data_IF_630936135286
#
_entry.id   IF_630936135286
#
_cell.length_a   1.000
_cell.length_b   1.000
_cell.length_c   1.000
_cell.angle_alpha   90.00
_cell.angle_beta   90.00
_cell.angle_gamma   90.00
#
_symmetry.space_group_name_H-M   'P 1'
#
loop_
_entity.id
_entity.type
_entity.pdbx_description
1 polymer ?
#
# COMPACT_ATOMS: atom_id res chain seq x y z
N UNK A 1 36.46 16.45 3.10
CA UNK A 1 35.68 17.37 3.14
C UNK A 1 34.69 17.89 1.97
N UNK A 2 35.55 18.06 0.54
CA UNK A 2 34.68 18.67 -0.84
C UNK A 2 33.51 17.17 -1.15
N UNK A 3 34.36 16.37 -1.37
CA UNK A 3 33.38 14.81 -2.22
C UNK A 3 31.99 15.29 -1.24
N UNK A 4 32.06 15.17 -0.21
CA UNK A 4 30.65 15.56 1.21
C UNK A 4 30.06 16.72 0.90
N UNK A 5 30.49 17.90 0.66
CA UNK A 5 30.05 18.77 0.09
C UNK A 5 29.29 18.86 -1.23
N UNK A 6 29.76 18.51 -2.67
CA UNK A 6 29.48 18.30 -3.69
C UNK A 6 28.01 17.38 -3.60
N UNK A 7 28.59 16.04 -2.97
CA UNK A 7 27.22 15.18 -3.09
C UNK A 7 26.32 15.89 -2.32
N UNK A 8 26.45 16.75 -1.05
CA UNK A 8 25.44 17.42 -0.95
C UNK A 8 24.60 18.78 -2.01
N UNK A 9 25.05 19.31 -2.52
CA UNK A 9 24.96 20.24 -3.58
C UNK A 9 24.48 19.39 -5.05
N UNK A 10 24.42 18.68 -5.49
CA UNK A 10 23.96 17.99 -6.53
C UNK A 10 22.75 17.18 -5.68
N UNK A 11 22.71 16.72 -4.53
CA UNK A 11 21.23 16.96 -4.24
C UNK A 11 20.16 17.63 -3.61
N UNK A 12 20.58 18.66 -3.54
CA UNK A 12 19.87 20.06 -3.21
C UNK A 12 19.30 20.35 -4.59
N UNK A 13 20.09 20.44 -5.75
CA UNK A 13 20.08 20.63 -6.89
C UNK A 13 18.80 19.40 -7.74
N UNK A 14 19.19 18.76 -7.40
CA UNK A 14 17.89 17.29 -7.63
C UNK A 14 16.82 17.70 -7.18
N UNK A 15 16.65 18.15 -5.68
CA UNK A 15 15.73 18.32 -5.21
C UNK A 15 14.50 19.47 -5.48
N UNK A 16 15.23 20.66 -6.09
CA UNK A 16 14.87 22.13 -6.26
C UNK A 16 14.33 21.38 -8.05
N UNK A 17 14.97 20.69 -8.73
CA UNK A 17 14.49 20.33 -10.08
C UNK A 17 13.06 19.61 -9.86
N UNK A 18 13.09 18.19 -9.00
CA UNK A 18 11.82 17.72 -8.76
C UNK A 18 10.68 18.48 -8.26
N UNK A 19 10.96 19.21 -7.30
CA UNK A 19 10.05 20.21 -7.06
C UNK A 19 9.45 21.21 -7.85
N UNK A 20 9.98 21.48 -8.79
CA UNK A 20 9.67 22.51 -10.02
C UNK A 20 8.51 21.49 -11.07
N UNK A 21 8.86 20.10 -10.97
CA UNK A 21 8.31 19.23 -12.17
C UNK A 21 7.63 19.27 -11.50
N UNK A 22 6.82 18.74 -10.40
CA UNK A 22 5.75 18.41 -8.72
C UNK A 22 4.96 19.67 -9.03
N UNK A 23 5.83 20.86 -8.80
CA UNK A 23 4.47 22.27 -8.52
C UNK A 23 4.13 22.38 -10.20
N UNK A 24 4.97 22.13 -11.35
CA UNK A 24 4.46 22.54 -13.15
C UNK A 24 3.54 21.30 -13.03
N UNK A 25 3.49 19.98 -13.00
CA UNK A 25 2.62 19.10 -12.96
C UNK A 25 1.51 19.30 -12.03
N UNK A 26 1.16 19.92 -11.14
CA UNK A 26 0.43 19.94 -10.01
C UNK A 26 -0.65 21.36 -10.82
N UNK A 27 -0.24 22.57 -11.26
CA UNK A 27 -0.61 23.29 -12.09
C UNK A 27 -1.15 23.56 -13.55
N UNK A 28 -0.44 22.08 -14.06
CA UNK A 28 -1.59 21.49 -15.14
C UNK A 28 -2.52 20.59 -14.90
N UNK A 29 -2.38 19.97 -13.93
CA UNK A 29 -3.27 19.24 -13.31
C UNK A 29 -4.63 19.92 -13.20
N UNK A 30 -4.07 21.66 -12.69
CA UNK A 30 -5.44 22.32 -11.95
C UNK A 30 -6.05 23.02 -13.20
N UNK A 31 -5.60 23.37 -14.20
CA UNK A 31 -5.41 23.96 -15.42
C UNK A 31 -7.31 23.72 -15.85
N UNK A 32 -8.30 24.80 -16.13
CA UNK A 32 -9.56 24.60 -16.05
C UNK A 32 -9.77 24.71 -17.64
N UNK A 33 -9.37 23.02 -17.94
CA UNK A 33 -10.82 23.15 -18.78
C UNK A 33 -11.76 22.15 -18.42
N UNK A 34 -12.02 21.60 -17.24
CA UNK A 34 -13.31 21.68 -16.11
C UNK A 34 -13.14 21.69 -14.95
N UNK A 35 -14.46 21.45 -14.80
CA UNK A 35 -15.28 22.64 -13.86
C UNK A 35 -15.10 22.25 -12.50
N UNK A 36 -14.36 21.14 -11.66
CA UNK A 36 -14.29 20.70 -10.59
C UNK A 36 -12.40 20.60 -10.01
N UNK A 37 -11.63 21.47 -9.65
CA UNK A 37 -10.87 21.74 -8.43
C UNK A 37 -10.33 20.43 -7.94
N UNK A 38 -9.47 19.82 -8.05
CA UNK A 38 -9.35 18.97 -6.50
C UNK A 38 -9.94 19.36 -5.23
N UNK A 39 -10.06 18.28 -4.46
CA UNK A 39 -10.55 18.89 -3.07
C UNK A 39 -9.47 18.73 -2.15
N UNK A 40 -8.54 19.09 -1.71
CA UNK A 40 -7.66 18.81 -0.42
C UNK A 40 -8.91 18.03 0.60
N UNK A 41 -8.30 17.10 1.37
CA UNK A 41 -8.54 16.68 2.86
C UNK A 41 -7.39 16.77 3.60
N UNK A 42 -8.11 17.35 4.49
CA UNK A 42 -6.82 18.17 5.35
C UNK A 42 -7.14 17.21 6.82
N UNK A 43 -5.59 16.96 7.29
CA UNK A 43 -5.25 15.93 8.19
C UNK A 43 -5.34 14.30 7.50
N UNK A 44 -5.71 14.45 6.52
CA UNK A 44 -6.00 12.68 6.12
C UNK A 44 -4.37 11.98 5.69
N UNK A 45 -3.58 12.62 5.39
CA UNK A 45 -2.36 12.51 4.92
C UNK A 45 -1.50 12.33 6.70
N UNK A 46 -1.91 13.14 7.32
CA UNK A 46 -0.78 12.80 8.67
C UNK A 46 -1.75 11.61 9.56
N UNK A 47 -2.92 11.24 9.55
CA UNK A 47 -3.49 10.40 9.79
C UNK A 47 -3.31 9.10 9.18
N UNK A 48 -2.95 9.02 8.42
CA UNK A 48 -2.22 7.56 7.79
C UNK A 48 -0.73 7.96 8.20
N UNK A 49 -0.38 8.50 7.64
CA UNK A 49 1.53 8.28 7.91
C UNK A 49 1.60 8.20 9.92
N UNK A 50 0.65 8.80 10.30
CA UNK A 50 1.59 8.80 11.57
C UNK A 50 0.35 7.44 12.58
N UNK A 51 -0.37 6.32 11.53
CA UNK A 51 -1.36 5.38 12.33
C UNK A 51 -0.48 4.79 13.57
N UNK A 52 -1.00 4.59 14.46
CA UNK A 52 -0.09 3.63 15.55
C UNK A 52 0.17 2.90 15.34
N UNK A 53 0.78 1.82 16.19
CA UNK A 53 1.20 0.08 15.60
C UNK A 53 0.83 0.06 17.27
N UNK A 54 0.01 -1.60 17.09
CA UNK A 54 -0.32 -2.47 18.17
C UNK A 54 0.22 -3.82 17.55
N UNK A 55 0.51 -4.29 18.77
CA UNK A 55 1.00 -5.86 18.09
C UNK A 55 0.09 -6.86 19.46
N UNK A 56 -0.24 -8.17 18.57
CA UNK A 56 -1.11 -9.40 19.49
C UNK A 56 0.70 -10.27 19.38
N UNK A 57 0.58 -10.61 21.21
CA UNK A 57 1.93 -11.70 21.00
C UNK A 57 1.39 -12.79 22.32
N UNK A 58 1.78 -13.91 22.10
CA UNK A 58 1.59 -15.27 22.78
C UNK A 58 2.66 -15.22 23.82
N UNK A 59 2.13 -14.94 25.29
CA UNK A 59 2.38 -15.14 26.25
C UNK A 59 2.09 -16.69 26.66
N UNK A 60 3.31 -17.62 27.01
CA UNK A 60 3.31 -18.95 27.19
C UNK A 60 3.21 -18.78 28.90
N UNK A 61 1.83 -19.21 29.81
CA UNK A 61 1.84 -19.17 30.53
C UNK A 61 1.55 -20.81 31.51
N UNK A 62 1.79 -20.70 32.74
CA UNK A 62 1.66 -21.87 33.00
C UNK A 62 0.65 -22.91 33.27
N UNK A 63 -0.94 -21.80 33.12
CA UNK A 63 -2.11 -22.22 32.89
C UNK A 63 -2.69 -22.54 31.42
N UNK A 64 -1.46 -22.11 30.59
CA UNK A 64 -2.48 -21.98 29.20
C UNK A 64 -1.78 -20.76 28.31
N UNK A 65 -1.55 -20.84 27.11
CA UNK A 65 -1.13 -19.81 25.92
C UNK A 65 -2.28 -18.84 25.83
N UNK A 66 -1.42 -17.68 27.05
CA UNK A 66 -2.40 -16.44 26.86
C UNK A 66 -2.24 -15.47 25.76
N UNK A 67 -2.78 -14.45 25.57
CA UNK A 67 -2.55 -13.10 24.04
C UNK A 67 -2.76 -12.30 24.86
N UNK A 68 -1.41 -11.51 24.41
CA UNK A 68 -1.45 -9.91 24.82
C UNK A 68 -1.43 -8.69 23.85
N UNK A 69 -1.72 -7.85 23.98
CA UNK A 69 -1.89 -6.82 22.99
C UNK A 69 -1.17 -5.83 23.72
N UNK A 70 0.37 -5.60 23.07
CA UNK A 70 1.10 -4.10 23.43
C UNK A 70 0.81 -3.14 22.46
N UNK A 71 1.37 -1.78 22.79
CA UNK A 71 1.33 -0.75 22.19
C UNK A 71 3.00 -1.05 21.65
N UNK A 72 2.93 -0.45 20.40
CA UNK A 72 4.46 0.03 19.38
C UNK A 72 4.27 -1.27 18.81
N UNK A 73 5.53 -0.71 17.72
CA UNK A 73 5.72 -1.98 16.50
C UNK A 73 6.25 -3.12 17.00
N UNK A 74 6.14 -4.37 16.28
CA UNK A 74 6.37 -5.50 16.90
C UNK A 74 8.15 -5.52 16.85
N UNK A 75 8.92 -6.04 18.13
CA UNK A 75 10.34 -6.04 18.05
C UNK A 75 10.77 -7.01 16.84
N UNK A 76 10.34 -7.92 16.21
CA UNK A 76 10.55 -8.98 14.96
C UNK A 76 9.53 -9.00 14.39
N UNK A 77 9.41 -8.75 13.54
CA UNK A 77 8.47 -9.37 11.99
C UNK A 77 8.55 -10.61 11.87
N UNK A 78 8.19 -11.15 11.09
CA UNK A 78 7.70 -12.41 10.17
C UNK A 78 9.05 -12.67 9.30
N UNK A 79 9.63 -14.21 9.14
CA UNK A 79 10.72 -14.51 8.44
C UNK A 79 10.04 -15.60 7.60
N UNK A 80 10.59 -14.67 6.11
CA UNK A 80 10.15 -15.39 4.92
C UNK A 80 11.75 -15.96 4.18
N UNK A 81 11.39 -16.94 3.62
CA UNK A 81 12.14 -17.53 2.59
C UNK A 81 12.07 -17.45 1.12
N UNK A 82 12.74 -16.79 0.63
CA UNK A 82 12.76 -16.69 -1.16
C UNK A 82 12.68 -18.68 -1.16
N UNK A 83 11.42 -18.54 -2.11
CA UNK A 83 10.92 -19.28 -2.88
C UNK A 83 10.94 -19.10 -4.33
N UNK A 84 11.65 -19.62 -5.75
CA UNK A 84 11.51 -19.25 -6.96
C UNK A 84 11.51 -17.69 -6.95
N UNK A 85 10.58 -17.10 -7.50
CA UNK A 85 10.05 -15.23 -7.46
C UNK A 85 9.03 -15.05 -6.12
N UNK A 86 9.05 -16.01 -5.29
CA UNK A 86 7.96 -15.22 -4.52
C UNK A 86 8.75 -15.31 -3.21
N UNK A 87 8.13 -15.29 -2.03
CA UNK A 87 8.42 -15.44 -0.71
C UNK A 87 7.39 -16.13 0.02
N UNK A 88 8.08 -17.38 0.92
CA UNK A 88 6.88 -17.59 1.94
C UNK A 88 7.24 -17.24 3.01
N UNK A 89 6.29 -18.03 3.92
CA UNK A 89 6.78 -18.17 5.31
C UNK A 89 7.98 -18.92 5.78
N UNK A 90 8.93 -18.69 6.66
CA UNK A 90 10.06 -19.55 7.28
C UNK A 90 9.21 -20.49 8.42
N UNK A 91 8.52 -21.46 8.31
CA UNK A 91 7.90 -22.09 9.30
C UNK A 91 8.94 -23.17 9.68
N UNK A 92 10.00 -23.23 9.20
CA UNK A 92 10.80 -24.35 9.24
C UNK A 92 11.41 -24.65 10.69
N UNK A 93 11.36 -23.31 11.64
CA UNK A 93 12.57 -22.55 12.59
C UNK A 93 11.84 -22.29 13.76
N UNK A 94 11.37 -23.06 14.61
CA UNK A 94 10.88 -22.89 15.95
C UNK A 94 12.07 -22.24 16.75
N UNK A 95 13.05 -21.86 16.48
CA UNK A 95 14.08 -21.18 17.05
C UNK A 95 13.57 -20.14 17.89
N UNK A 96 13.68 -20.49 19.13
CA UNK A 96 13.67 -19.62 20.34
C UNK A 96 13.08 -18.88 20.76
N UNK A 97 12.56 -18.69 22.30
CA UNK A 97 11.56 -18.11 22.70
C UNK A 97 11.49 -16.76 22.83
N UNK A 98 11.45 -15.71 22.29
CA UNK A 98 10.99 -14.71 21.63
C UNK A 98 9.76 -14.76 21.12
N UNK A 99 8.53 -13.99 21.60
CA UNK A 99 7.13 -14.18 21.53
C UNK A 99 6.99 -13.33 20.41
N UNK A 100 6.71 -14.14 18.87
CA UNK A 100 6.74 -13.90 17.33
C UNK A 100 4.92 -12.97 17.81
N UNK A 101 5.15 -12.01 16.60
CA UNK A 101 3.64 -11.82 16.84
C UNK A 101 2.73 -12.44 15.88
N UNK A 102 1.52 -12.55 16.27
CA UNK A 102 0.48 -13.34 15.16
C UNK A 102 -0.05 -12.37 14.62
N UNK A 103 -0.04 -11.27 15.21
CA UNK A 103 -1.06 -10.11 14.36
C UNK A 103 -0.49 -9.09 14.88
N UNK A 104 -0.03 -8.17 13.44
CA UNK A 104 0.20 -6.33 14.15
C UNK A 104 -1.44 -5.56 13.67
N UNK A 105 -1.25 -4.05 13.97
CA UNK A 105 -2.54 -3.75 13.92
C UNK A 105 -1.98 -1.97 13.75
N UNK A 106 -2.31 -2.13 12.51
CA UNK A 106 -2.25 0.05 12.49
C UNK A 106 -3.44 0.71 12.94
N UNK A 107 -3.48 1.26 13.61
CA UNK A 107 -4.88 2.56 14.25
C UNK A 107 -4.49 3.86 13.41
N UNK A 108 -5.20 4.18 12.43
CA UNK A 108 -5.42 5.42 11.90
C UNK A 108 -6.51 6.28 11.98
N UNK A 109 -6.18 7.52 12.97
CA UNK A 109 -7.42 8.49 14.02
C UNK A 109 -8.29 8.41 12.95
N UNK A 110 -8.26 9.16 11.85
CA UNK A 110 -9.62 9.44 10.89
C UNK A 110 -9.58 8.04 9.46
N UNK A 111 -9.25 7.06 10.02
CA UNK A 111 -9.45 5.47 9.38
C UNK A 111 -8.13 5.60 7.87
N UNK A 112 -8.75 4.38 7.21
CA UNK A 112 -8.27 4.24 6.07
C UNK A 112 -9.16 4.69 4.41
N UNK A 113 -8.49 5.01 3.01
CA UNK A 113 -9.12 5.20 2.16
C UNK A 113 -10.41 4.63 1.55
N UNK A 114 -10.39 3.29 1.96
CA UNK A 114 -11.70 2.33 2.13
C UNK A 114 -12.76 2.54 2.61
N UNK A 115 -12.70 3.43 3.76
CA UNK A 115 -13.77 3.65 4.99
C UNK A 115 -14.04 5.07 4.96
N UNK A 116 -13.37 5.93 3.87
CA UNK A 116 -13.71 7.24 3.84
C UNK A 116 -14.92 7.62 3.01
N UNK A 117 -15.71 6.71 2.73
CA UNK A 117 -17.05 6.95 1.80
C UNK A 117 -17.90 7.20 2.48
N UNK A 118 -17.55 6.85 4.37
CA UNK A 118 -19.15 6.98 4.74
C UNK A 118 -18.99 7.84 6.17
N UNK A 119 -19.98 9.02 5.70
CA UNK A 119 -19.24 10.05 7.03
C UNK A 119 -20.18 9.78 8.00
N UNK A 120 -20.66 8.45 7.98
CA UNK A 120 -21.88 8.50 9.36
C UNK A 120 -21.77 6.88 10.10
N UNK A 121 -20.69 6.60 9.54
CA UNK A 121 -20.17 4.36 10.47
C UNK A 121 -19.13 4.54 10.78
N UNK A 122 -18.77 4.18 11.41
CA UNK A 122 -17.48 3.72 12.21
C UNK A 122 -17.23 3.56 11.20
N UNK A 123 -15.92 4.01 11.03
CA UNK A 123 -14.74 3.81 10.27
C UNK A 123 -13.79 2.99 11.32
N UNK A 124 -13.63 1.87 10.26
CA UNK A 124 -12.42 0.97 10.70
C UNK A 124 -11.28 1.36 11.09
N UNK A 125 -10.98 2.33 12.10
CA UNK A 125 -9.46 2.43 12.25
C UNK A 125 -8.56 1.49 11.96
N UNK A 126 -8.40 0.37 12.41
CA UNK A 126 -7.46 -0.53 12.88
C UNK A 126 -7.30 -1.21 11.11
N UNK A 127 -6.36 -1.46 11.07
CA UNK A 127 -5.37 -2.36 9.78
C UNK A 127 -4.79 -3.49 10.39
N UNK A 128 -5.75 -4.40 10.38
CA UNK A 128 -5.14 -5.84 11.06
C UNK A 128 -4.13 -6.42 9.48
N UNK A 129 -2.48 -6.28 10.15
CA UNK A 129 -1.46 -6.88 9.47
C UNK A 129 -1.13 -8.38 9.84
N UNK A 130 -1.25 -9.29 9.04
CA UNK A 130 -0.62 -10.79 9.25
C UNK A 130 0.70 -11.13 8.82
N UNK A 131 1.19 -12.15 8.56
CA UNK A 131 2.39 -12.45 7.90
C UNK A 131 1.92 -12.38 5.84
N UNK A 132 0.33 -12.51 5.74
CA UNK A 132 0.37 -12.87 4.14
C UNK A 132 0.04 -11.47 3.66
N UNK A 133 -0.20 -10.61 4.55
CA UNK A 133 -0.14 -8.78 4.40
C UNK A 133 0.96 -8.65 4.34
N UNK A 134 1.86 -8.83 5.59
CA UNK A 134 3.52 -8.53 5.45
C UNK A 134 4.26 -8.96 4.40
N UNK A 135 3.73 -10.07 3.61
CA UNK A 135 4.94 -10.83 2.85
C UNK A 135 4.44 -10.21 0.80
N UNK A 136 3.11 -9.59 1.08
CA UNK A 136 2.70 -8.56 0.26
C UNK A 136 3.10 -6.92 0.26
N UNK A 137 3.66 -6.60 0.91
CA UNK A 137 4.73 -5.52 1.21
C UNK A 137 6.13 -5.88 0.85
N UNK A 138 6.52 -6.89 1.29
CA UNK A 138 7.96 -7.16 1.54
C UNK A 138 8.09 -7.22 0.06
N UNK A 139 7.27 -8.32 -1.05
CA UNK A 139 7.35 -8.09 -1.94
C UNK A 139 7.34 -6.97 -3.21
N UNK A 140 6.29 -5.96 -2.72
CA UNK A 140 6.52 -4.71 -3.53
C UNK A 140 7.71 -3.75 -3.13
N UNK A 141 8.13 -3.91 -1.74
CA UNK A 141 9.49 -3.43 -1.62
C UNK A 141 10.43 -3.78 -2.06
N UNK A 142 11.01 -4.95 -2.42
CA UNK A 142 11.89 -5.82 -3.29
C UNK A 142 11.55 -5.07 -4.18
N UNK A 143 10.76 -4.98 -5.24
CA UNK A 143 10.51 -4.40 -6.39
C UNK A 143 10.83 -3.05 -6.51
N UNK A 144 10.54 -2.16 -5.98
CA UNK A 144 10.83 -0.88 -5.82
C UNK A 144 12.59 -0.82 -5.17
N UNK A 145 13.30 -1.40 -4.61
CA UNK A 145 14.27 -1.79 -4.23
C UNK A 145 15.35 -2.01 -5.93
N UNK A 146 14.67 -2.94 -6.26
CA UNK A 146 15.17 -3.34 -7.51
C UNK A 146 15.03 -1.99 -8.35
N UNK A 147 13.93 -1.81 -8.47
CA UNK A 147 13.87 -0.69 -9.62
C UNK A 147 14.73 0.46 -9.33
N UNK A 148 14.76 1.26 -7.75
CA UNK A 148 15.49 2.33 -7.71
C UNK A 148 16.90 2.19 -7.44
N UNK A 149 17.37 0.43 -7.89
CA UNK A 149 18.87 0.11 -7.65
C UNK A 149 19.88 0.62 -8.66
N UNK A 150 20.48 1.28 -8.53
CA UNK A 150 21.53 2.06 -9.13
C UNK A 150 22.26 1.43 -10.20
N UNK A 151 22.37 0.00 -9.81
CA UNK A 151 23.29 -1.23 -10.97
C UNK A 151 21.78 -1.56 -12.20
N UNK A 152 20.74 -1.47 -12.29
CA UNK A 152 20.25 -1.79 -13.29
C UNK A 152 19.77 -0.26 -14.45
N UNK A 153 20.70 -0.72 -15.48
CA UNK A 153 20.51 0.55 -16.62
C UNK A 153 18.89 1.36 -16.80
N UNK A 154 18.39 2.17 -17.43
CA UNK A 154 17.43 2.54 -17.81
C UNK A 154 16.35 1.98 -17.92
N UNK A 155 16.36 0.87 -17.98
CA UNK A 155 15.43 -0.40 -18.72
C UNK A 155 14.64 -0.83 -17.26
N UNK A 156 14.67 -1.08 -16.04
CA UNK A 156 14.19 -1.51 -15.52
C UNK A 156 12.58 -1.14 -15.12
N UNK A 157 11.31 -1.45 -16.03
CA UNK A 157 10.20 -0.87 -16.01
C UNK A 157 9.80 -1.23 -14.58
N UNK A 158 9.12 -0.21 -13.56
CA UNK A 158 8.06 -0.98 -12.75
C UNK A 158 7.38 -1.85 -13.15
N UNK A 159 7.74 -3.05 -11.73
CA UNK A 159 6.54 -4.22 -11.91
C UNK A 159 5.03 -3.83 -11.61
N UNK A 160 4.21 -4.82 -12.51
CA UNK A 160 3.07 -4.23 -12.15
C UNK A 160 2.17 -6.00 -11.59
N UNK A 161 1.43 -5.74 -9.98
CA UNK A 161 1.18 -6.98 -9.57
C UNK A 161 -0.22 -6.67 -9.81
N UNK A 162 -0.45 -8.24 -9.51
CA UNK A 162 -1.88 -8.70 -9.21
C UNK A 162 -1.98 -9.64 -7.87
N UNK A 163 -2.49 -8.47 -6.66
CA UNK A 163 -3.34 -9.23 -5.50
C UNK A 163 -4.51 -9.75 -5.68
N UNK A 164 -4.37 -11.54 -5.49
CA UNK A 164 -5.12 -12.71 -5.16
C UNK A 164 -5.81 -12.80 -3.98
N UNK A 165 -6.32 -13.06 -3.63
CA UNK A 165 -7.04 -14.06 -2.68
C UNK A 165 -8.24 -14.30 -2.43
N UNK A 166 -8.95 -15.12 -1.61
CA UNK A 166 -10.20 -15.24 -0.86
C UNK A 166 -11.10 -14.78 -1.06
N UNK A 167 -12.34 -14.06 -1.22
CA UNK A 167 -13.39 -13.37 -0.99
C UNK A 167 -13.12 -13.20 0.62
N UNK A 168 -13.86 -11.73 1.45
CA UNK A 168 -13.82 -11.53 2.32
C UNK A 168 -12.31 -11.74 3.11
N UNK A 169 -11.02 -12.04 3.30
CA UNK A 169 -9.63 -12.45 3.73
C UNK A 169 -9.19 -10.92 4.07
N UNK A 170 -9.49 -9.48 3.60
CA UNK A 170 -8.93 -8.53 4.00
C UNK A 170 -7.57 -7.94 2.96
N UNK A 171 -8.11 -8.46 2.01
CA UNK A 171 -7.17 -7.43 0.73
C UNK A 171 -7.25 -6.34 0.55
N UNK A 172 -8.60 -5.45 0.68
CA UNK A 172 -8.49 -4.30 0.65
C UNK A 172 -8.15 -3.53 2.33
N UNK A 173 -8.80 -3.93 3.14
CA UNK A 173 -9.09 -3.08 4.63
C UNK A 173 -7.85 -3.36 5.05
N UNK A 174 -7.40 -4.41 4.82
CA UNK A 174 -5.63 -4.80 5.58
C UNK A 174 -4.96 -4.63 4.49
N UNK A 175 -4.38 -5.49 3.16
CA UNK A 175 -3.39 -5.40 2.96
C UNK A 175 -3.27 -4.07 1.86
N UNK A 176 -3.98 -3.19 1.11
CA UNK A 176 -4.30 -1.86 0.62
C UNK A 176 -3.62 -1.03 1.35
N UNK A 177 -4.85 -0.93 2.65
CA UNK A 177 -4.23 -0.02 3.93
C UNK A 177 -2.69 -0.32 4.15
N UNK A 178 -1.91 -1.32 4.48
CA UNK A 178 -0.86 -1.74 5.02
C UNK A 178 0.27 -0.76 4.18
N UNK A 179 -0.26 -1.23 2.62
CA UNK A 179 0.77 -1.04 1.30
C UNK A 179 0.82 0.98 1.27
N UNK A 180 -0.22 1.09 1.68
CA UNK A 180 -0.35 2.68 1.43
C UNK A 180 0.38 3.37 2.93
N UNK A 181 0.16 2.75 4.43
CA UNK A 181 1.29 2.98 4.96
C UNK A 181 2.70 2.83 4.93
N UNK A 182 2.75 1.57 4.58
CA UNK A 182 4.36 1.87 3.86
C UNK A 182 4.98 2.44 3.13
N UNK A 183 4.13 2.47 1.76
CA UNK A 183 4.49 3.72 0.88
C UNK A 183 4.62 5.11 1.03
N UNK A 184 3.75 5.63 2.59
CA UNK A 184 4.18 6.78 2.40
C UNK A 184 4.98 7.12 3.51
N UNK A 185 5.53 5.68 4.08
CA UNK A 185 7.31 5.78 4.81
C UNK A 185 8.41 5.36 3.80
N UNK A 186 8.29 4.77 2.36
CA UNK A 186 9.69 4.58 1.77
C UNK A 186 10.03 6.33 1.27
N UNK A 187 11.02 5.95 0.54
CA UNK A 187 12.03 7.55 0.43
C UNK A 187 11.12 8.32 -0.64
N UNK A 188 10.86 9.50 0.14
CA UNK A 188 10.14 10.75 -0.63
C UNK A 188 11.02 11.30 -2.14
N UNK A 189 12.14 10.99 -1.85
CA UNK A 189 12.59 11.33 -3.12
C UNK A 189 12.98 10.69 -4.09
N UNK A 190 13.13 9.39 -3.74
CA UNK A 190 12.51 8.37 -4.80
C UNK A 190 11.23 8.12 -5.27
N UNK A 191 10.31 7.73 -4.33
CA UNK A 191 8.75 8.17 -4.93
C UNK A 191 8.12 8.92 -3.99
N UNK A 192 7.65 10.31 -4.44
CA UNK A 192 7.09 10.96 -4.35
C UNK A 192 5.88 11.05 -3.83
N UNK A 193 4.99 10.50 -5.01
CA UNK A 193 3.80 10.11 -4.85
C UNK A 193 3.19 8.96 -4.33
N UNK A 194 1.74 8.73 -4.05
CA UNK A 194 1.01 7.77 -4.14
C UNK A 194 -0.39 8.04 -4.52
N UNK A 195 -0.60 6.89 -5.12
CA UNK A 195 -2.38 7.20 -5.97
C UNK A 195 -3.05 6.11 -5.08
N UNK A 196 -4.27 6.10 -4.78
CA UNK A 196 -5.17 4.86 -4.00
C UNK A 196 -6.29 5.00 -4.53
N UNK A 197 -6.90 4.33 -5.69
CA UNK A 197 -8.43 3.67 -6.07
C UNK A 197 -8.99 2.99 -5.55
N UNK A 198 -10.34 3.13 -4.72
CA UNK A 198 -11.08 2.19 -3.96
C UNK A 198 -12.02 2.64 -4.67
N UNK A 199 -13.23 1.53 -5.31
CA UNK A 199 -14.98 1.96 -5.79
C UNK A 199 -14.30 2.60 -6.76
N UNK A 200 -14.85 3.79 -6.64
CA UNK A 200 -15.17 5.29 -7.09
C UNK A 200 -14.51 6.31 -6.77
N UNK A 201 -13.45 5.77 -5.73
CA UNK A 201 -12.98 7.55 -5.04
C UNK A 201 -11.86 6.92 -5.74
N UNK A 202 -11.08 8.02 -5.33
CA UNK A 202 -9.16 8.45 -6.09
C UNK A 202 -8.73 9.39 -5.25
N UNK A 203 -7.52 8.96 -4.95
CA UNK A 203 -6.92 9.62 -3.46
C UNK A 203 -5.46 9.72 -4.36
N UNK A 204 -4.78 11.12 -4.07
CA UNK A 204 -3.63 11.04 -4.19
C UNK A 204 -2.70 12.00 -3.21
N UNK A 205 -1.82 10.85 -3.05
CA UNK A 205 -1.15 11.82 -1.57
C UNK A 205 0.01 11.99 -2.39
N UNK A 206 0.83 13.26 -1.68
CA UNK A 206 1.92 14.01 -2.35
C UNK A 206 2.48 13.74 -0.94
N UNK A 207 3.81 13.50 -1.04
CA UNK A 207 5.05 12.98 0.16
C UNK A 207 5.66 14.40 0.36
N UNK A 208 5.76 14.99 -0.77
CA UNK A 208 6.22 16.49 -0.49
C UNK A 208 6.17 17.60 0.04
N UNK A 209 4.56 17.77 -0.05
CA UNK A 209 3.37 18.66 0.49
C UNK A 209 2.75 18.03 1.53
N UNK A 210 2.52 16.84 1.51
CA UNK A 210 2.16 16.08 2.68
C UNK A 210 0.76 16.39 2.80
N UNK A 211 0.36 15.96 1.61
CA UNK A 211 -1.01 16.67 1.44
C UNK A 211 -1.43 15.04 0.64
N UNK A 212 -3.42 15.24 0.94
CA UNK A 212 -3.85 14.29 0.25
C UNK A 212 -5.69 14.64 -0.74
N UNK A 213 -5.47 14.54 -2.11
CA UNK A 213 -6.16 15.23 -2.57
C UNK A 213 -7.30 14.09 -3.59
N UNK A 214 -8.33 14.62 -3.92
CA UNK A 214 -9.43 13.38 -4.23
C UNK A 214 -10.36 14.41 -5.83
N UNK A 215 -9.89 13.31 -6.53
CA UNK A 215 -10.75 13.77 -7.54
C UNK A 215 -11.72 12.62 -7.93
N UNK A 216 -13.17 13.70 -8.28
CA UNK A 216 -14.27 12.87 -8.24
C UNK A 216 -15.34 12.99 -9.58
N UNK A 217 -14.50 13.26 -10.80
CA UNK A 217 -15.02 13.79 -11.93
C UNK A 217 -13.53 13.84 -12.92
N UNK A 218 -13.63 15.18 -13.50
CA UNK A 218 -13.07 15.40 -14.78
C UNK A 218 -12.32 16.73 -14.08
N UNK A 219 -10.37 16.68 -14.07
CA UNK A 219 -9.69 15.47 -14.46
C UNK A 219 -9.80 14.15 -13.74
N UNK A 220 -10.04 12.79 -14.08
CA UNK A 220 -9.45 11.86 -13.66
C UNK A 220 -8.68 11.64 -13.45
N UNK A 221 -8.35 10.62 -12.45
CA UNK A 221 -6.56 10.50 -11.54
C UNK A 221 -6.11 9.93 -12.23
N UNK A 222 -6.55 9.18 -13.02
CA UNK A 222 -5.60 8.53 -14.32
C UNK A 222 -5.15 9.35 -15.53
N UNK A 223 -6.26 11.02 -15.89
CA UNK A 223 -5.46 11.93 -16.27
C UNK A 223 -4.21 12.70 -15.61
N UNK A 224 -4.78 13.06 -14.36
CA UNK A 224 -4.00 13.63 -13.57
C UNK A 224 -2.57 12.76 -13.10
N UNK A 225 -2.09 11.30 -13.16
CA UNK A 225 -1.36 10.52 -13.21
C UNK A 225 -0.32 10.70 -14.35
N UNK A 226 -1.32 10.61 -15.36
CA UNK A 226 -0.32 10.95 -16.81
C UNK A 226 0.25 12.25 -16.96
N UNK A 227 -0.23 13.00 -16.55
CA UNK A 227 0.30 14.30 -15.98
C UNK A 227 1.46 14.31 -15.76
N UNK A 228 1.85 13.71 -14.22
CA UNK A 228 2.96 13.35 -13.46
C UNK A 228 3.73 12.57 -13.86
N UNK A 229 3.27 11.55 -14.35
CA UNK A 229 4.32 10.68 -15.73
C UNK A 229 4.88 11.51 -16.66
N UNK A 230 4.51 12.05 -17.45
CA UNK A 230 4.80 12.55 -18.36
C UNK A 230 5.68 14.05 -18.15
N UNK A 231 5.61 14.76 -17.04
CA UNK A 231 6.76 15.27 -15.99
C UNK A 231 7.73 14.64 -15.64
N UNK A 232 7.87 13.25 -15.56
CA UNK A 232 8.74 12.89 -15.14
C UNK A 232 8.73 11.78 -14.19
N UNK A 233 7.84 12.77 -12.43
CA UNK A 233 7.47 11.95 -11.22
C UNK A 233 6.66 10.92 -11.55
N UNK A 234 8.12 9.87 -10.57
CA UNK A 234 7.38 8.48 -10.64
C UNK A 234 6.39 8.54 -9.23
N UNK A 235 5.78 7.55 -9.14
CA UNK A 235 4.87 7.22 -8.23
C UNK A 235 4.49 5.77 -8.12
N UNK A 236 3.60 5.45 -6.97
CA UNK A 236 3.23 4.00 -7.30
C UNK A 236 1.62 4.30 -6.90
N UNK A 237 1.02 3.41 -7.54
CA UNK A 237 -0.80 3.48 -7.72
C UNK A 237 -0.91 2.07 -7.11
N UNK A 238 -2.33 2.08 -5.99
CA UNK A 238 -2.57 1.07 -5.43
C UNK A 238 -4.35 1.06 -6.33
N UNK A 239 -4.99 0.17 -6.84
CA UNK A 239 -6.07 -0.13 -7.88
C UNK A 239 -6.80 -1.01 -6.85
N UNK A 240 -7.49 -0.74 -6.11
CA UNK A 240 -8.55 -1.53 -5.34
C UNK A 240 -10.07 -1.63 -6.01
N UNK A 241 -9.80 -2.83 -6.75
CA UNK A 241 -10.92 -3.46 -8.31
C UNK A 241 -12.45 -4.07 -7.30
N UNK A 242 -12.53 -4.34 -5.79
CA UNK A 242 -13.05 -4.32 -5.20
C UNK A 242 -14.87 -4.12 -5.07
N UNK A 243 -14.89 -3.05 -4.96
CA UNK A 243 -16.03 -2.16 -4.88
C UNK A 243 -16.48 -1.82 -6.00
N UNK A 244 -15.94 -1.89 -7.07
CA UNK A 244 -16.59 -1.61 -8.49
C UNK A 244 -16.70 -2.32 -9.39
N UNK A 245 -15.42 -3.45 -8.72
CA UNK A 245 -15.44 -4.67 -9.90
C UNK A 245 -14.71 -4.05 -11.43
N UNK A 246 -14.36 -2.62 -11.44
CA UNK A 246 -13.78 -2.35 -12.77
C UNK A 246 -12.29 -2.45 -13.03
N UNK A 247 -12.01 -3.05 -13.93
CA UNK A 247 -10.43 -2.62 -14.84
C UNK A 247 -9.95 -1.52 -14.75
N UNK A 248 -8.70 -1.15 -14.16
CA UNK A 248 -7.56 -0.12 -14.72
C UNK A 248 -7.78 -0.08 -15.94
N UNK A 249 -8.16 1.81 -16.14
CA UNK A 249 -7.81 1.88 -17.49
C UNK A 249 -6.85 1.76 -18.08
N UNK A 250 -7.14 1.64 -19.31
CA UNK A 250 -6.02 1.23 -20.25
C UNK A 250 -4.76 2.08 -20.21
N UNK A 251 -4.73 3.00 -19.52
CA UNK A 251 -3.43 3.74 -20.01
C UNK A 251 -2.42 3.20 -18.26
N UNK A 252 -3.06 3.16 -17.71
CA UNK A 252 -2.44 2.29 -16.33
C UNK A 252 -1.59 1.02 -15.92
N UNK A 253 -0.81 1.15 -14.95
CA UNK A 253 0.13 1.72 -14.51
C UNK A 253 0.57 3.21 -15.80
N UNK A 254 1.11 4.85 -15.39
CA UNK A 254 1.39 5.34 -16.70
C UNK A 254 3.16 4.65 -16.74
N UNK A 255 3.78 5.46 -17.41
CA UNK A 255 5.39 4.66 -17.49
C UNK A 255 5.78 5.43 -16.20
N UNK A 256 7.22 4.83 -16.07
CA UNK A 256 7.57 5.26 -14.59
C UNK A 256 6.70 5.17 -13.24
N UNK A 257 5.59 4.69 -13.24
CA UNK A 257 5.00 3.77 -12.03
C UNK A 257 4.43 2.67 -11.80
N UNK A 258 5.02 2.60 -10.44
CA UNK A 258 4.98 1.02 -10.29
C UNK A 258 3.19 1.00 -9.75
N UNK A 259 2.21 -0.60 -9.68
CA UNK A 259 1.27 -0.32 -9.34
C UNK A 259 0.64 -2.25 -8.67
N UNK A 260 0.32 -2.21 -7.93
CA UNK A 260 -1.01 -3.05 -7.60
C UNK A 260 -2.13 -3.22 -7.93
N UNK A 261 -2.82 -4.46 -8.21
CA UNK A 261 -4.68 -4.24 -8.57
C UNK A 261 -4.88 -4.95 -7.38
N UNK A 262 -5.62 -4.79 -6.30
CA UNK A 262 -6.33 -5.18 -5.42
C UNK A 262 -7.74 -5.96 -6.65
N UNK A 263 -7.68 -7.64 -6.21
CA UNK A 263 -8.57 -8.18 -7.19
C UNK A 263 -9.96 -8.41 -6.49
N UNK A 264 -11.10 -8.28 -7.37
CA UNK A 264 -12.49 -8.18 -6.71
C UNK A 264 -12.53 -9.96 -6.20
N UNK A 265 -13.62 -10.02 -5.46
CA UNK A 265 -13.54 -11.67 -4.99
C UNK A 265 -14.13 -12.72 -6.17
N UNK A 266 -14.87 -11.65 -7.20
CA UNK A 266 -15.55 -13.15 -8.07
C UNK A 266 -14.67 -13.78 -9.21
N UNK A 267 -14.24 -15.13 -8.61
CA UNK A 267 -13.50 -16.05 -9.89
C UNK A 267 -13.77 -15.47 -11.19
N UNK A 268 -15.01 -15.50 -11.96
CA UNK A 268 -15.03 -15.07 -13.24
C UNK A 268 -14.72 -13.72 -14.09
N UNK A 269 -14.04 -12.91 -12.94
CA UNK A 269 -13.43 -11.77 -12.97
C UNK A 269 -11.85 -12.02 -13.45
N UNK A 270 -11.48 -13.20 -11.95
CA UNK A 270 -10.33 -13.26 -13.02
C UNK A 270 -9.60 -13.86 -13.92
N UNK A 271 -10.54 -15.01 -14.69
CA UNK A 271 -10.46 -15.03 -15.96
C UNK A 271 -10.41 -14.16 -16.41
N UNK A 272 -10.96 -13.32 -16.75
CA UNK A 272 -11.31 -12.06 -17.28
C UNK A 272 -9.60 -10.88 -17.57
N UNK A 273 -9.54 -10.85 -16.66
CA UNK A 273 -8.45 -10.04 -16.31
C UNK A 273 -7.18 -10.80 -16.77
N UNK A 274 -7.15 -12.44 -16.38
CA UNK A 274 -6.01 -13.46 -17.55
C UNK A 274 -6.15 -13.19 -18.50
N UNK A 275 -6.86 -13.12 -19.61
CA UNK A 275 -7.45 -13.06 -20.86
C UNK A 275 -6.98 -11.93 -21.51
N UNK A 276 -7.47 -10.66 -21.05
CA UNK A 276 -6.70 -9.44 -21.11
C UNK A 276 -5.37 -9.35 -21.83
N UNK A 277 -4.43 -10.51 -21.40
CA UNK A 277 -3.01 -10.26 -21.62
C UNK A 277 -1.99 -9.29 -21.08
N UNK A 278 -2.87 -8.76 -20.24
CA UNK A 278 -1.98 -7.48 -19.40
C UNK A 278 -1.15 -8.36 -18.32
N UNK A 279 -2.34 -9.18 -17.28
CA UNK A 279 -2.17 -9.82 -16.37
C UNK A 279 -2.04 -11.08 -16.31
N UNK A 280 -1.08 -11.87 -16.93
CA UNK A 280 -1.52 -13.49 -16.79
C UNK A 280 -1.60 -14.17 -18.44
N UNK A 281 -0.62 -15.09 -18.82
CA UNK A 281 -0.82 -16.67 -18.52
C UNK A 281 0.66 -17.09 -19.19
N UNK A 282 0.67 -18.27 -18.37
CA UNK A 282 2.29 -18.80 -18.02
C UNK A 282 2.77 -19.19 -19.49
N UNK A 283 2.31 -19.34 -20.41
CA UNK A 283 2.62 -20.06 -22.14
C UNK A 283 2.78 -18.60 -23.01
N UNK A 284 3.16 -17.70 -22.48
CA UNK A 284 3.93 -16.46 -23.80
C UNK A 284 4.62 -16.00 -23.26
N UNK A 285 5.99 -16.74 -24.16
CA UNK A 285 7.76 -16.46 -23.32
C UNK A 285 8.24 -14.76 -23.36
N UNK A 286 7.47 -13.88 -24.24
CA UNK A 286 7.97 -12.78 -24.06
C UNK A 286 6.83 -11.63 -23.00
N UNK A 287 5.60 -12.66 -22.12
CA UNK A 287 5.30 -11.38 -21.57
C UNK A 287 5.38 -12.27 -20.45
N UNK A 288 6.17 -13.83 -20.22
CA UNK A 288 6.72 -14.05 -18.52
C UNK A 288 7.52 -12.82 -17.88
N UNK A 289 8.82 -12.43 -18.31
CA UNK A 289 9.19 -11.48 -17.86
C UNK A 289 8.64 -10.26 -17.26
N UNK A 290 7.46 -9.63 -17.51
CA UNK A 290 6.35 -8.96 -16.68
C UNK A 290 5.56 -9.20 -15.79
N UNK A 291 5.19 -10.62 -15.66
CA UNK A 291 4.09 -11.15 -15.06
C UNK A 291 4.71 -12.47 -14.43
N UNK A 292 5.94 -12.69 -14.17
CA UNK A 292 6.08 -13.64 -13.16
C UNK A 292 6.21 -13.14 -11.58
N UNK A 293 5.18 -13.68 -11.03
CA UNK A 293 5.15 -13.06 -9.18
C UNK A 293 3.56 -12.36 -9.17
N UNK A 294 2.71 -13.02 -9.89
CA UNK A 294 0.92 -12.63 -8.70
C UNK A 294 1.23 -12.87 -7.66
N UNK A 295 1.02 -11.91 -6.56
CA UNK A 295 0.73 -12.15 -5.19
C UNK A 295 -0.30 -12.97 -4.70
N UNK A 296 -0.21 -13.70 -3.59
CA UNK A 296 -1.43 -14.35 -3.41
C UNK A 296 -1.98 -14.30 -1.60
N UNK A 297 -3.17 -13.88 -1.21
CA UNK A 297 -3.25 -14.28 0.06
C UNK A 297 -4.17 -15.42 0.89
N UNK A 298 -3.14 -16.05 1.29
CA UNK A 298 -3.89 -17.61 1.14
C UNK A 298 -4.60 -17.75 2.90
N UNK A 299 -4.56 -16.99 3.58
CA UNK A 299 -4.63 -17.13 5.59
C UNK A 299 -6.12 -16.36 6.06
N UNK A 300 -6.85 -16.85 6.56
CA UNK A 300 -8.06 -16.14 7.53
C UNK A 300 -7.65 -16.24 8.63
N UNK A 301 -7.31 -15.38 9.33
CA UNK A 301 -7.78 -15.04 11.11
C UNK A 301 -8.91 -14.77 10.89
N UNK A 302 -9.79 -15.28 12.08
CA UNK A 302 -10.60 -14.74 12.68
C UNK A 302 -10.42 -14.12 14.17
N UNK A 303 -10.68 -13.10 14.23
CA UNK A 303 -10.32 -12.23 15.39
C UNK A 303 -11.05 -13.18 16.42
N UNK A 304 -10.23 -13.34 17.40
CA UNK A 304 -10.34 -13.95 18.82
C UNK A 304 -11.52 -13.30 19.43
N UNK A 305 -12.82 -14.71 19.51
CA UNK A 305 -14.01 -13.64 20.24
C UNK A 305 -14.00 -13.38 21.58
N UNK A 306 -13.32 -12.54 22.13
CA UNK A 306 -13.61 -12.29 23.14
C UNK A 306 -12.66 -10.75 23.72
N UNK A 307 -12.73 -10.17 22.64
CA UNK A 307 -12.05 -8.74 22.68
C UNK A 307 -13.31 -7.18 22.53
N UNK A 308 -14.15 -7.60 22.34
CA UNK A 308 -15.07 -6.83 22.95
C UNK A 308 -15.37 -6.38 24.28
N UNK A 309 -14.61 -6.83 25.23
CA UNK A 309 -15.41 -6.70 26.71
C UNK A 309 -14.62 -6.45 27.91
N UNK A 310 -13.40 -5.34 27.61
CA UNK A 310 -13.02 -4.27 28.86
C UNK A 310 -12.69 -3.06 28.26
N UNK A 311 -13.49 -2.18 28.10
CA UNK A 311 -13.47 -0.62 28.32
C UNK A 311 -14.92 -0.02 29.12
N UNK A 312 -15.67 -0.76 29.76
CA UNK A 312 -17.01 0.14 30.46
C UNK A 312 -16.55 -0.76 31.58
N UNK A 313 -15.78 0.57 33.26
CA UNK A 313 -16.20 -0.19 34.64
C UNK A 313 -15.37 0.94 35.38
N UNK A 314 -15.89 2.32 34.51
CA UNK A 314 -15.94 3.47 35.31
C UNK A 314 -17.51 3.67 36.18
N UNK A 315 -17.64 3.50 37.55
CA UNK A 315 -18.31 3.91 38.50
C UNK A 315 -19.20 2.81 39.15
N UNK A 316 -19.21 2.26 40.25
CA UNK A 316 -19.43 1.35 41.00
C UNK A 316 -19.08 1.57 42.40
N UNK A 317 -20.04 2.29 43.13
CA UNK A 317 -19.31 3.07 44.95
C UNK A 317 -19.63 2.00 45.82
N UNK A 318 -18.57 2.33 46.60
CA UNK A 318 -18.85 1.87 47.87
C UNK A 318 -18.09 3.29 48.76
#
# INVERSE_FOLDING_TARGET
TEVVVAAAEVKASVHEITKRLLDAAAEEARNPTTTSAPICLEGLYESVYNARWHHVVEVSGGEGTGVEVREGEAPQSWDYKKVDDTLEKDDGVWQSGAPRPRLMVLTSEKGWPYSWRWKENKSTRDCHVNCEVDRVWQIVKGDLTEWFSSHGGNDFEPKQRLLIGTPGIGKSVAAGSYLLYQLLHYDAEQLPMVAYVVGSQSFLFDKTTKTVSTYRGDPRIDDVVNIFSLRGVKGYCIYDATLACRQPPAGLPCRGWGMIVVTPPDKNDYERWAKNGRYCNRNELSRRKRCEGNVHLDETQSAPAGASGVLEGGEGSH
#
